data_IF_844945884957
#
_entry.id   IF_844945884957
#
_cell.length_a   1.000
_cell.length_b   1.000
_cell.length_c   1.000
_cell.angle_alpha   90.00
_cell.angle_beta   90.00
_cell.angle_gamma   90.00
#
_symmetry.space_group_name_H-M   'P 1'
#
loop_
_entity.id
_entity.type
_entity.pdbx_description
1 polymer ?
#
# COMPACT_ATOMS: atom_id res chain seq x y z
N UNK A 1 -42.43 -36.32 -30.85
CA UNK A 1 -42.21 -37.05 -31.81
C UNK A 1 -40.77 -37.40 -31.40
N UNK A 2 -40.25 -38.44 -30.78
CA UNK A 2 -39.58 -39.70 -31.49
C UNK A 2 -38.01 -39.70 -31.96
N UNK A 3 -37.10 -40.44 -30.89
CA UNK A 3 -36.57 -41.59 -30.63
C UNK A 3 -35.43 -41.31 -30.04
N UNK A 4 -35.09 -41.79 -29.14
CA UNK A 4 -34.74 -43.48 -28.82
C UNK A 4 -33.20 -44.02 -29.81
N UNK A 5 -32.57 -44.45 -28.73
CA UNK A 5 -31.48 -45.42 -29.18
C UNK A 5 -30.00 -45.39 -28.49
N UNK A 6 -29.72 -45.84 -27.38
CA UNK A 6 -29.37 -47.29 -26.84
C UNK A 6 -28.44 -47.57 -27.95
N UNK A 7 -27.45 -47.76 -27.22
CA UNK A 7 -26.31 -49.09 -27.71
C UNK A 7 -25.31 -49.12 -26.73
N UNK A 8 -25.29 -50.51 -26.01
CA UNK A 8 -24.51 -51.33 -25.36
C UNK A 8 -23.12 -51.65 -25.99
N UNK A 9 -21.89 -51.83 -25.63
CA UNK A 9 -20.98 -52.93 -25.58
C UNK A 9 -19.55 -52.23 -25.10
N UNK A 10 -18.22 -53.06 -24.35
CA UNK A 10 -18.62 -54.30 -23.93
C UNK A 10 -17.00 -54.17 -23.21
N UNK A 11 -17.21 -54.82 -22.16
CA UNK A 11 -15.69 -54.69 -21.35
C UNK A 11 -14.59 -55.09 -22.08
N UNK A 12 -12.98 -54.57 -21.49
CA UNK A 12 -12.03 -55.53 -21.35
C UNK A 12 -11.27 -54.81 -20.22
N UNK A 13 -11.39 -55.93 -19.12
CA UNK A 13 -10.15 -56.01 -18.26
C UNK A 13 -8.85 -56.46 -18.85
N UNK A 14 -8.13 -54.95 -18.43
CA UNK A 14 -6.58 -55.22 -18.74
C UNK A 14 -6.05 -55.20 -17.12
N UNK A 15 -5.81 -56.01 -16.41
CA UNK A 15 -4.62 -56.65 -15.40
C UNK A 15 -3.08 -56.07 -15.62
N UNK A 16 -2.65 -54.62 -14.92
CA UNK A 16 -1.32 -54.23 -14.87
C UNK A 16 -0.87 -53.98 -13.46
N UNK A 17 -0.22 -55.13 -13.16
CA UNK A 17 0.59 -55.10 -11.87
C UNK A 17 1.57 -54.11 -12.02
N UNK A 18 1.95 -53.42 -11.59
CA UNK A 18 2.94 -52.85 -11.84
C UNK A 18 3.26 -51.37 -10.26
N UNK A 19 4.25 -51.56 -9.89
CA UNK A 19 5.28 -50.68 -8.47
C UNK A 19 4.15 -49.35 -8.13
N UNK A 20 4.53 -50.18 -6.68
CA UNK A 20 4.31 -49.39 -5.82
C UNK A 20 5.62 -47.98 -5.49
N UNK A 21 5.58 -47.11 -6.18
CA UNK A 21 6.26 -45.83 -5.93
C UNK A 21 5.73 -45.54 -4.31
N UNK A 22 6.82 -45.63 -3.53
CA UNK A 22 6.36 -44.65 -2.17
C UNK A 22 6.57 -43.64 -2.23
N UNK A 23 5.47 -42.28 -1.59
CA UNK A 23 5.85 -40.75 -2.07
C UNK A 23 6.74 -40.19 -1.00
N UNK A 24 7.44 -39.98 -1.57
CA UNK A 24 9.12 -39.08 -1.07
C UNK A 24 8.15 -38.37 0.01
N UNK A 25 8.20 -38.35 1.62
CA UNK A 25 7.50 -37.11 2.31
C UNK A 25 7.76 -35.93 1.38
N UNK A 26 6.79 -35.24 0.82
CA UNK A 26 6.74 -33.95 0.66
C UNK A 26 7.16 -33.01 1.64
N UNK A 27 8.51 -32.12 1.36
CA UNK A 27 9.10 -30.87 1.87
C UNK A 27 7.81 -30.14 1.70
N UNK A 28 7.64 -29.98 3.51
CA UNK A 28 6.87 -28.94 4.10
C UNK A 28 7.54 -27.62 3.25
N UNK A 29 6.80 -26.59 3.16
CA UNK A 29 7.69 -25.23 2.56
C UNK A 29 7.48 -24.55 3.71
N UNK A 30 8.65 -24.81 4.20
CA UNK A 30 8.75 -23.79 5.52
C UNK A 30 8.39 -21.90 5.03
N UNK A 31 7.58 -21.97 6.26
CA UNK A 31 6.93 -20.30 5.82
C UNK A 31 7.35 -19.30 6.56
N UNK A 32 9.12 -19.09 6.63
CA UNK A 32 9.70 -18.27 7.36
C UNK A 32 10.23 -16.83 6.20
N UNK A 33 10.07 -17.28 4.61
CA UNK A 33 10.44 -15.87 4.10
C UNK A 33 9.74 -14.67 4.04
N UNK A 34 7.96 -15.03 4.54
CA UNK A 34 6.68 -13.75 4.65
C UNK A 34 7.00 -13.08 5.65
N UNK A 35 7.40 -13.26 6.58
CA UNK A 35 7.17 -12.57 7.58
C UNK A 35 8.70 -11.19 7.87
N UNK A 36 9.55 -11.93 7.37
CA UNK A 36 11.09 -10.62 7.58
C UNK A 36 10.94 -9.86 6.22
N UNK A 37 10.22 -10.69 4.97
CA UNK A 37 10.04 -9.47 3.90
C UNK A 37 8.68 -8.39 4.28
N UNK A 38 7.88 -8.42 5.29
CA UNK A 38 6.30 -7.42 5.68
C UNK A 38 7.06 -7.20 6.88
N UNK A 39 7.79 -7.10 7.55
CA UNK A 39 8.98 -6.51 8.05
C UNK A 39 9.63 -5.28 7.96
N UNK A 40 10.60 -5.60 6.85
CA UNK A 40 11.30 -4.58 5.76
C UNK A 40 10.59 -3.85 4.97
N UNK A 41 9.40 -4.53 4.91
CA UNK A 41 8.69 -3.27 3.63
C UNK A 41 7.89 -2.51 5.10
N UNK A 42 7.44 -2.68 6.08
CA UNK A 42 6.82 -1.93 7.21
C UNK A 42 7.64 -0.71 7.98
N UNK A 43 8.91 -1.27 7.79
CA UNK A 43 10.22 -0.39 8.10
C UNK A 43 10.65 0.68 7.36
N UNK A 44 10.35 0.54 6.32
CA UNK A 44 10.15 1.87 4.88
C UNK A 44 8.76 2.51 5.02
N UNK A 45 8.00 2.23 5.51
CA UNK A 45 6.69 3.03 5.35
C UNK A 45 6.68 4.07 6.18
N UNK A 46 6.87 5.12 5.91
CA UNK A 46 6.88 6.73 6.48
C UNK A 46 5.52 7.25 7.01
N UNK A 47 5.64 7.37 8.34
CA UNK A 47 4.52 7.67 9.00
C UNK A 47 4.21 9.66 8.83
N UNK A 48 3.18 10.29 8.12
CA UNK A 48 2.83 11.58 8.35
C UNK A 48 2.19 11.92 9.58
N UNK A 49 2.35 12.75 9.99
CA UNK A 49 1.52 13.05 11.03
C UNK A 49 0.74 14.22 10.81
N UNK A 50 -0.40 14.52 10.22
CA UNK A 50 -0.74 15.72 9.64
C UNK A 50 -2.05 16.62 10.66
N UNK A 51 -1.50 17.62 10.89
CA UNK A 51 -2.41 18.42 12.01
C UNK A 51 -3.31 19.79 10.72
N UNK A 52 -4.27 19.88 10.45
CA UNK A 52 -5.00 20.34 9.80
C UNK A 52 -5.90 21.54 10.45
N UNK A 53 -5.07 22.88 10.32
CA UNK A 53 -5.65 23.88 11.33
C UNK A 53 -6.75 24.93 10.28
N UNK A 54 -6.79 24.70 8.86
CA UNK A 54 -7.28 24.89 8.06
C UNK A 54 -9.14 24.54 8.41
N UNK A 55 -9.84 25.54 7.55
CA UNK A 55 -11.41 25.08 7.76
C UNK A 55 -11.87 23.85 6.65
N UNK A 56 -10.78 23.77 5.71
CA UNK A 56 -11.70 22.83 4.51
C UNK A 56 -10.62 21.69 4.97
N UNK A 57 -11.42 20.29 4.74
CA UNK A 57 -10.82 19.60 4.45
C UNK A 57 -9.98 19.25 3.03
N UNK A 58 -8.49 18.39 3.78
CA UNK A 58 -8.02 18.90 2.80
C UNK A 58 -7.34 17.28 2.21
N UNK A 59 -6.95 16.87 0.99
CA UNK A 59 -6.89 15.90 0.11
C UNK A 59 -5.09 16.12 0.07
N UNK A 60 -4.69 14.86 1.14
CA UNK A 60 -2.80 14.86 0.95
C UNK A 60 -2.57 13.72 0.12
N UNK A 61 -1.27 14.30 -0.79
CA UNK A 61 -0.78 13.96 -1.58
C UNK A 61 0.42 13.43 -1.46
N UNK A 62 1.21 12.25 -1.13
CA UNK A 62 2.59 12.42 -1.77
C UNK A 62 2.52 12.48 -3.38
N UNK A 63 3.93 13.88 -3.56
CA UNK A 63 4.55 14.33 -4.38
C UNK A 63 5.70 13.65 -5.26
N UNK A 64 6.10 12.84 -5.90
CA UNK A 64 7.23 12.18 -7.02
C UNK A 64 7.61 12.81 -7.92
N UNK A 65 8.66 12.68 -8.71
CA UNK A 65 9.28 12.98 -10.29
C UNK A 65 8.15 12.58 -10.97
N UNK A 66 6.84 13.66 -11.28
CA UNK A 66 5.86 13.80 -12.25
C UNK A 66 4.76 12.77 -11.74
N UNK A 67 4.44 12.55 -10.67
CA UNK A 67 3.69 11.68 -10.17
C UNK A 67 3.15 12.49 -8.83
N UNK A 68 1.43 12.07 -8.50
CA UNK A 68 1.16 12.53 -6.87
C UNK A 68 -0.11 11.48 -6.66
N UNK A 69 0.28 10.58 -5.50
CA UNK A 69 -0.05 9.71 -4.63
C UNK A 69 -1.29 10.43 -3.79
N UNK A 70 -2.57 10.14 -3.75
CA UNK A 70 -3.43 10.30 -2.82
C UNK A 70 -3.27 9.15 -1.45
N UNK A 71 -2.41 9.96 -0.81
CA UNK A 71 -2.19 9.28 1.10
C UNK A 71 -3.78 8.95 1.81
N UNK A 72 -4.40 10.30 1.83
CA UNK A 72 -5.26 10.11 2.54
C UNK A 72 -6.32 11.60 2.24
N UNK A 73 -7.17 11.70 3.65
CA UNK A 73 -7.88 12.92 3.43
C UNK A 73 -8.30 13.11 5.10
N UNK A 74 -7.40 14.56 5.23
CA UNK A 74 -8.04 15.41 6.52
C UNK A 74 -9.08 16.28 6.81
N UNK A 75 -9.68 16.15 7.59
CA UNK A 75 -10.85 16.64 7.75
C UNK A 75 -10.16 18.44 8.14
N UNK A 76 -10.74 19.66 8.25
CA UNK A 76 -11.34 20.45 9.06
C UNK A 76 -10.88 20.65 10.34
N UNK A 77 -9.91 21.69 10.91
CA UNK A 77 -9.54 21.79 12.49
C UNK A 77 -9.54 20.81 13.10
N UNK A 78 -8.78 19.06 12.32
CA UNK A 78 -8.61 17.67 12.94
C UNK A 78 -6.67 17.50 12.91
N UNK A 79 -6.60 16.40 13.59
CA UNK A 79 -5.12 16.11 12.74
C UNK A 79 -5.50 14.75 12.45
N UNK A 80 -4.66 14.18 11.57
CA UNK A 80 -4.64 12.66 10.99
C UNK A 80 -3.25 12.05 11.25
N UNK A 81 -2.87 10.89 11.34
CA UNK A 81 -2.13 10.07 11.01
C UNK A 81 -1.89 9.45 9.47
N UNK A 82 -1.41 9.81 8.48
CA UNK A 82 -1.31 9.21 7.25
C UNK A 82 -0.50 8.29 6.72
N UNK A 83 0.05 7.42 6.03
CA UNK A 83 1.27 6.54 5.84
C UNK A 83 1.77 6.48 4.61
N UNK A 84 3.13 6.95 4.12
CA UNK A 84 3.29 6.77 2.84
C UNK A 84 3.94 5.39 2.59
N UNK A 85 3.56 4.44 1.59
CA UNK A 85 3.85 3.58 1.40
C UNK A 85 5.13 3.11 1.58
N UNK A 86 5.63 1.91 1.90
CA UNK A 86 6.76 1.41 1.89
C UNK A 86 7.28 1.26 -0.27
N UNK A 87 6.46 0.95 -0.57
CA UNK A 87 6.42 0.86 -2.43
C UNK A 87 6.39 2.25 -2.93
N UNK A 88 6.13 3.40 -2.12
CA UNK A 88 6.31 4.21 -2.79
C UNK A 88 7.11 5.15 -2.41
N UNK A 89 7.75 4.98 -0.91
CA UNK A 89 8.58 5.51 -0.46
C UNK A 89 10.19 5.86 -1.52
N UNK A 90 10.47 7.14 -1.59
CA UNK A 90 11.37 7.25 -2.39
C UNK A 90 12.73 7.09 -1.48
N UNK A 91 13.81 6.39 -2.71
CA UNK A 91 15.07 5.00 -2.07
C UNK A 91 15.91 6.53 -1.24
N UNK A 92 15.46 7.96 -1.97
CA UNK A 92 16.41 8.99 -1.68
C UNK A 92 15.87 9.64 -0.04
N UNK A 93 15.26 8.87 0.14
CA UNK A 93 14.28 9.53 1.19
C UNK A 93 14.04 11.03 1.01
N UNK A 94 13.85 11.64 0.26
CA UNK A 94 13.24 12.94 0.11
C UNK A 94 11.78 12.50 -0.20
N UNK A 95 11.01 13.25 0.88
CA UNK A 95 9.72 13.39 0.50
C UNK A 95 9.23 14.51 0.60
N UNK A 96 8.07 14.61 -0.24
CA UNK A 96 7.40 16.11 -0.73
C UNK A 96 5.70 15.72 -0.09
N UNK A 97 5.45 16.79 -0.04
CA UNK A 97 4.04 16.28 0.21
C UNK A 97 2.88 17.34 -0.31
N UNK A 98 2.19 17.34 -0.53
CA UNK A 98 0.79 18.36 -1.34
C UNK A 98 -0.16 18.31 -0.48
N UNK A 99 -0.87 18.84 0.09
CA UNK A 99 -2.87 19.48 0.51
C UNK A 99 -2.84 20.02 -0.74
N UNK A 100 -4.22 19.68 -0.63
CA UNK A 100 -4.98 20.41 -1.63
C UNK A 100 -6.81 21.08 -0.88
N UNK A 101 -6.91 22.00 -0.99
CA UNK A 101 -8.50 22.01 -0.36
C UNK A 101 -9.81 21.17 -1.14
N UNK A 102 -10.05 20.63 -0.49
CA UNK A 102 -11.76 19.99 -1.28
C UNK A 102 -12.80 20.86 -1.05
N UNK A 103 -13.47 20.81 -2.55
CA UNK A 103 -14.22 22.48 -3.06
C UNK A 103 -13.73 23.76 -3.08
N UNK A 104 -12.37 23.67 -2.98
CA UNK A 104 -11.50 25.49 -2.51
C UNK A 104 -10.32 25.37 -4.04
N UNK A 105 -9.48 26.42 -3.95
CA UNK A 105 -8.84 26.84 -4.36
C UNK A 105 -7.70 26.91 -3.59
N UNK A 106 -7.74 26.71 -2.42
CA UNK A 106 -5.82 26.37 -1.60
C UNK A 106 -5.00 25.36 -1.68
N UNK A 107 -4.20 25.52 -1.52
CA UNK A 107 -3.31 24.38 -1.68
C UNK A 107 -2.02 24.29 -1.16
N UNK A 108 -1.08 23.82 -0.23
CA UNK A 108 0.17 24.37 -0.50
C UNK A 108 1.16 22.75 -0.62
N UNK A 109 2.37 23.10 -0.12
CA UNK A 109 3.51 21.67 -0.61
C UNK A 109 4.28 22.36 0.20
N UNK A 110 4.61 20.76 1.02
CA UNK A 110 5.76 21.11 1.62
C UNK A 110 7.10 21.46 1.31
N UNK A 111 8.75 21.69 1.45
CA UNK A 111 9.54 22.18 1.13
C UNK A 111 9.74 20.28 0.93
N UNK A 112 11.20 20.28 0.09
CA UNK A 112 11.90 18.51 0.08
C UNK A 112 12.46 17.97 1.94
N UNK A 113 11.70 17.04 2.32
CA UNK A 113 11.76 17.20 3.61
C UNK A 113 12.94 15.09 3.74
N UNK A 114 14.18 15.05 4.24
CA UNK A 114 14.87 13.97 4.10
C UNK A 114 14.41 13.50 5.37
N UNK A 115 13.99 12.64 4.92
CA UNK A 115 13.19 11.18 6.20
C UNK A 115 14.13 10.12 6.49
N UNK A 116 14.79 10.30 6.86
CA UNK A 116 15.72 8.85 7.93
C UNK A 116 14.74 7.47 8.24
N UNK A 117 15.33 6.42 8.36
CA UNK A 117 14.53 4.78 8.39
C UNK A 117 13.59 5.26 9.83
N UNK A 118 12.65 5.21 10.39
CA UNK A 118 12.35 4.85 11.46
C UNK A 118 11.96 6.43 11.71
N UNK A 119 11.66 7.75 11.35
CA UNK A 119 11.38 9.04 11.27
C UNK A 119 9.98 8.79 11.14
N UNK A 120 9.20 10.01 11.43
CA UNK A 120 8.05 10.07 10.59
C UNK A 120 8.32 11.82 10.45
N UNK A 121 7.32 12.27 9.04
CA UNK A 121 6.37 13.56 9.32
C UNK A 121 6.01 14.39 10.09
N UNK A 122 6.37 15.29 10.19
CA UNK A 122 4.96 16.01 11.27
C UNK A 122 4.79 17.68 10.03
N UNK A 123 3.69 17.65 9.84
CA UNK A 123 2.90 18.99 9.04
C UNK A 123 1.79 19.39 9.61
N UNK A 124 2.04 20.45 9.65
CA UNK A 124 1.06 21.63 10.22
C UNK A 124 0.59 22.31 9.41
N UNK A 125 -0.62 22.46 8.70
CA UNK A 125 -1.13 22.91 7.60
C UNK A 125 -1.74 24.21 8.06
N UNK A 126 -1.37 25.84 7.54
CA UNK A 126 -2.40 26.36 8.85
C UNK A 126 -3.66 27.20 7.98
N UNK A 127 -4.20 27.97 8.99
CA UNK A 127 -5.26 28.46 8.48
C UNK A 127 -5.41 29.38 7.02
N UNK A 128 -4.23 29.69 6.68
CA UNK A 128 -3.74 30.10 5.35
C UNK A 128 -2.25 29.07 5.19
N UNK A 129 -3.03 28.47 3.68
CA UNK A 129 -1.55 27.57 3.63
C UNK A 129 -0.58 27.77 3.15
N UNK A 130 -0.05 29.05 2.92
CA UNK A 130 1.05 29.72 2.90
C UNK A 130 1.99 30.03 4.31
N UNK A 131 0.95 29.27 5.51
CA UNK A 131 2.09 29.46 6.59
C UNK A 131 1.73 28.21 7.05
N UNK A 132 2.15 27.35 6.49
CA UNK A 132 2.54 25.55 6.57
C UNK A 132 3.52 25.60 6.75
N UNK A 133 3.85 24.75 8.00
CA UNK A 133 5.32 24.30 8.76
C UNK A 133 5.42 22.68 8.27
N UNK A 134 6.63 22.17 8.33
CA UNK A 134 6.62 20.79 7.73
C UNK A 134 8.09 20.81 8.18
N UNK A 135 8.23 19.47 8.95
CA UNK A 135 9.62 18.78 9.50
C UNK A 135 9.65 16.78 9.94
N UNK A 136 10.84 16.64 9.42
CA UNK A 136 10.92 15.48 9.93
C UNK A 136 11.58 15.02 11.45
N UNK A 137 11.21 14.13 12.08
CA UNK A 137 11.65 13.62 13.63
C UNK A 137 11.47 12.24 13.75
#
# INVERSE_FOLDING_TARGET
>A
MRTSRASLTASLLLLAAGCARSPAPAATPSPVTSASADTARASRAIPVQVDNQNFSDMNVYLVTRGSRWLLGNVAGLTKATLTVPADLAPADLQVRLRAQAIGGRGATTTPTLIVAPGQQVYWTIGSDPAMSTASAG
#
